data_IF_655447724904
#
_entry.id   IF_655447724904
#
_cell.length_a   1.000
_cell.length_b   1.000
_cell.length_c   1.000
_cell.angle_alpha   90.00
_cell.angle_beta   90.00
_cell.angle_gamma   90.00
#
_symmetry.space_group_name_H-M   'P 1'
#
loop_
_entity.id
_entity.type
_entity.pdbx_description
1 polymer ?
#
# COMPACT_ATOMS: atom_id res chain seq x y z
N UNK A 1 -4.31 10.91 -9.31
CA UNK A 1 -3.47 9.10 -8.27
C UNK A 1 -2.83 9.34 -6.81
N UNK A 2 -3.17 8.54 -6.25
CA UNK A 2 -2.71 8.71 -4.63
C UNK A 2 -1.20 7.82 -4.25
N UNK A 3 -0.77 8.43 -3.37
CA UNK A 3 0.39 6.86 -3.13
C UNK A 3 -0.09 6.68 -1.99
N UNK A 4 0.37 5.29 -1.56
CA UNK A 4 0.12 4.12 -0.53
C UNK A 4 0.10 5.19 0.99
N UNK A 5 1.19 5.67 1.35
CA UNK A 5 1.12 6.74 2.53
C UNK A 5 -0.12 7.79 2.97
N UNK A 6 -0.64 7.52 1.84
CA UNK A 6 -1.70 8.69 1.79
C UNK A 6 -3.63 7.53 2.32
N UNK A 7 -3.34 6.23 1.93
CA UNK A 7 -4.43 5.94 2.32
C UNK A 7 -4.81 5.67 4.14
N UNK A 8 -5.83 5.32 4.40
CA UNK A 8 -6.85 5.42 5.70
C UNK A 8 -6.29 4.02 5.77
N UNK A 9 -6.12 3.81 6.68
CA UNK A 9 -6.32 2.22 7.54
C UNK A 9 -7.98 1.78 7.45
N UNK A 10 -7.46 0.24 6.58
CA UNK A 10 -8.84 -0.18 6.20
C UNK A 10 -9.59 -0.07 4.43
N UNK A 11 -8.15 0.91 3.86
CA UNK A 11 -8.98 1.04 2.50
C UNK A 11 -8.14 0.19 1.59
N UNK A 12 -8.25 -0.14 0.54
CA UNK A 12 -8.03 -0.97 -0.30
C UNK A 12 -7.36 -0.05 -1.73
N UNK A 13 -6.45 -0.23 -2.75
CA UNK A 13 -5.71 -0.16 -3.37
C UNK A 13 -5.33 -0.61 -4.49
N UNK A 14 -5.33 -0.55 -5.61
CA UNK A 14 -4.41 -1.16 -6.79
C UNK A 14 -2.72 -0.19 -7.36
N UNK A 15 -2.06 -1.31 -7.25
CA UNK A 15 -0.67 -0.80 -7.40
C UNK A 15 -0.50 -0.27 -9.13
N UNK A 16 -0.24 1.01 -9.42
CA UNK A 16 0.06 1.43 -10.48
C UNK A 16 1.06 1.15 -10.93
N UNK A 17 2.22 2.47 -10.15
CA UNK A 17 3.69 2.16 -10.61
C UNK A 17 4.46 2.23 -9.50
N UNK A 18 5.44 1.99 -9.38
CA UNK A 18 6.70 2.47 -8.21
C UNK A 18 7.34 3.78 -8.79
N UNK A 19 7.72 4.59 -8.08
CA UNK A 19 8.49 5.80 -8.47
C UNK A 19 10.45 5.92 -8.07
N UNK A 20 10.59 5.83 -9.54
CA UNK A 20 12.22 5.80 -8.74
C UNK A 20 12.38 4.53 -9.69
N UNK A 21 14.78 4.20 -9.36
CA UNK A 21 15.07 3.14 -10.05
C UNK A 21 15.76 2.70 -9.28
N UNK A 22 15.45 2.88 -7.60
CA UNK A 22 16.87 2.88 -7.05
C UNK A 22 16.75 1.12 -6.28
N UNK A 23 17.66 1.30 -5.20
CA UNK A 23 17.59 0.09 -4.73
C UNK A 23 16.34 -0.22 -3.51
N UNK A 24 15.63 0.50 -3.48
CA UNK A 24 14.75 0.81 -2.62
C UNK A 24 13.49 0.23 -3.17
N UNK A 25 13.46 0.78 -5.14
CA UNK A 25 12.20 0.59 -5.66
C UNK A 25 12.32 -0.83 -6.04
N UNK A 26 13.57 -1.32 -6.11
CA UNK A 26 13.87 -2.56 -6.45
C UNK A 26 13.14 -3.43 -5.54
N UNK A 27 13.49 -3.57 -4.44
CA UNK A 27 13.49 -4.43 -3.28
C UNK A 27 11.80 -4.38 -3.01
N UNK A 28 10.73 -3.20 -3.23
CA UNK A 28 9.69 -2.93 -3.15
C UNK A 28 9.29 -4.18 -3.82
N UNK A 29 9.36 -3.99 -5.52
CA UNK A 29 9.08 -5.11 -6.50
C UNK A 29 8.99 -6.55 -5.72
N UNK A 30 10.63 -6.86 -5.23
CA UNK A 30 11.09 -7.82 -4.93
C UNK A 30 10.20 -8.20 -3.95
N UNK A 31 9.51 -7.60 -2.99
CA UNK A 31 8.33 -7.80 -1.55
C UNK A 31 7.03 -8.28 -2.34
N UNK A 32 6.91 -8.13 -3.61
CA UNK A 32 5.58 -8.36 -4.28
C UNK A 32 4.62 -7.15 -4.73
N UNK A 33 5.18 -5.83 -4.33
CA UNK A 33 4.54 -4.28 -5.05
C UNK A 33 4.65 -4.70 -6.20
N UNK A 34 4.12 -5.18 -6.62
CA UNK A 34 4.19 -5.23 -8.29
C UNK A 34 2.90 -4.86 -9.08
N UNK A 35 2.90 -4.21 -10.15
CA UNK A 35 1.58 -3.83 -10.97
C UNK A 35 0.28 -4.36 -11.11
N UNK A 36 -0.44 -3.70 -10.52
CA UNK A 36 -2.00 -4.42 -10.64
C UNK A 36 -2.29 -5.06 -9.15
N UNK A 37 -1.47 -5.68 -8.28
CA UNK A 37 -1.68 -6.18 -7.39
C UNK A 37 -2.45 -5.31 -6.51
N UNK A 38 -3.28 -5.40 -5.68
CA UNK A 38 -4.28 -5.70 -4.98
C UNK A 38 -3.71 -5.00 -3.34
N UNK A 39 -3.59 -4.03 -2.58
CA UNK A 39 -3.50 -4.22 -1.39
C UNK A 39 -3.90 -3.49 -0.76
N UNK A 40 -4.02 -3.25 0.61
CA UNK A 40 -4.86 -3.01 1.63
C UNK A 40 -4.16 -2.76 2.97
N UNK A 41 -4.41 -1.62 3.84
CA UNK A 41 -4.12 -1.10 4.68
C UNK A 41 -4.39 -1.68 6.21
N UNK A 42 -3.79 -2.54 6.57
CA UNK A 42 -4.33 -3.30 7.66
C UNK A 42 -3.65 -2.71 9.06
N UNK A 43 -3.02 -1.57 9.00
CA UNK A 43 -2.17 -1.12 10.56
C UNK A 43 -1.36 -0.20 10.43
N UNK A 44 -1.27 0.26 11.32
CA UNK A 44 -0.49 1.93 11.04
C UNK A 44 -0.07 2.51 12.45
N UNK A 45 1.23 2.33 12.25
CA UNK A 45 2.15 2.65 13.91
C UNK A 45 1.40 4.00 14.32
N UNK A 46 1.39 4.66 15.68
CA UNK A 46 1.05 5.60 16.22
C UNK A 46 0.90 7.01 15.65
N UNK A 47 2.47 6.75 15.08
CA UNK A 47 2.80 8.33 14.51
C UNK A 47 2.85 8.15 13.00
N UNK A 48 2.10 7.23 12.46
CA UNK A 48 1.85 6.94 11.11
C UNK A 48 2.87 6.19 10.36
N UNK A 49 3.82 6.03 11.14
CA UNK A 49 5.39 5.12 10.15
C UNK A 49 5.68 4.30 11.16
N UNK A 50 5.60 2.97 11.24
CA UNK A 50 5.36 1.82 10.09
C UNK A 50 4.07 1.84 9.21
N UNK A 51 3.33 1.57 8.07
CA UNK A 51 2.57 1.47 7.54
C UNK A 51 2.36 -0.05 7.40
N UNK A 52 1.54 -1.00 7.73
CA UNK A 52 1.72 -2.46 8.20
C UNK A 52 0.66 -2.43 6.41
N UNK A 53 1.06 -3.03 5.59
CA UNK A 53 -0.39 -3.62 4.67
C UNK A 53 -0.20 -5.23 4.66
N UNK A 54 -1.59 -5.27 3.74
CA UNK A 54 -1.82 -6.87 3.45
C UNK A 54 -1.78 -7.03 1.70
N UNK A 55 -1.16 -7.76 1.46
CA UNK A 55 -0.95 -8.51 -0.15
C UNK A 55 -1.51 -9.77 -0.08
N UNK A 56 -2.42 -10.21 -0.94
CA UNK A 56 -2.50 -11.12 -1.12
C UNK A 56 -3.03 -12.16 0.38
N UNK A 57 -1.98 -13.20 0.75
CA UNK A 57 -2.23 -13.67 1.64
C UNK A 57 -1.29 -13.40 2.71
N UNK A 58 -0.60 -12.40 2.49
CA UNK A 58 0.97 -12.57 3.46
C UNK A 58 0.86 -10.95 3.96
N UNK A 59 1.71 -10.15 4.64
CA UNK A 59 1.82 -8.71 5.21
C UNK A 59 3.04 -8.44 5.03
N UNK A 60 2.94 -7.14 4.80
CA UNK A 60 4.68 -6.04 4.95
C UNK A 60 4.12 -5.36 5.58
N UNK A 61 5.73 -4.55 6.44
CA UNK A 61 5.43 -3.47 6.91
C UNK A 61 6.44 -2.44 6.86
N UNK A 62 5.65 -1.01 5.76
CA UNK A 62 6.70 -0.43 4.69
C UNK A 62 6.58 1.05 5.55
N UNK A 63 7.85 1.75 5.46
CA UNK A 63 8.05 2.88 6.11
C UNK A 63 7.34 4.01 5.15
N UNK A 64 7.16 5.04 6.06
CA UNK A 64 5.93 5.71 5.09
C UNK A 64 6.73 6.86 4.21
N UNK A 65 8.40 6.68 3.93
CA UNK A 65 9.36 7.17 2.82
C UNK A 65 8.83 6.11 1.80
N UNK A 66 9.07 4.57 2.04
CA UNK A 66 8.85 3.63 0.97
C UNK A 66 7.63 4.10 0.29
N UNK A 67 6.46 3.96 1.41
CA UNK A 67 5.01 3.89 0.55
C UNK A 67 4.92 4.82 -0.44
N UNK A 68 5.59 6.13 0.06
CA UNK A 68 5.30 7.14 -0.83
C UNK A 68 6.24 7.13 -2.05
N UNK A 69 6.81 6.28 -2.78
CA UNK A 69 7.07 5.65 -4.27
C UNK A 69 5.46 4.49 -4.75
N UNK A 70 4.71 4.10 -3.95
CA UNK A 70 3.81 3.33 -4.28
C UNK A 70 3.02 4.20 -4.87
N UNK A 71 2.71 4.20 -6.20
CA UNK A 71 1.92 5.04 -6.58
C UNK A 71 0.35 4.19 -6.81
N UNK A 72 -1.07 4.50 -5.99
CA UNK A 72 -2.26 3.30 -6.14
C UNK A 72 -2.94 4.21 -6.65
N UNK A 73 -4.18 3.50 -7.11
CA UNK A 73 -5.57 3.76 -7.60
C UNK A 73 -6.47 2.90 -6.36
N UNK A 74 -7.37 3.93 -5.54
CA UNK A 74 -8.00 3.46 -4.65
C UNK A 74 -9.20 3.20 -4.89
N UNK A 75 -9.17 1.73 -4.39
CA UNK A 75 -10.27 1.12 -4.85
C UNK A 75 -11.80 1.57 -4.09
N UNK A 76 -12.83 1.57 -4.38
CA UNK A 76 -14.15 1.82 -4.28
C UNK A 76 -13.88 1.00 -2.77
N UNK A 77 -14.54 1.13 -1.97
CA UNK A 77 -14.89 0.57 -0.32
C UNK A 77 -15.79 -0.37 -0.58
N UNK A 78 -16.32 -1.45 -0.39
CA UNK A 78 -17.39 -2.19 -0.50
C UNK A 78 -18.23 -1.21 0.33
N UNK A 79 -19.74 -0.98 0.22
CA UNK A 79 -20.94 -0.56 0.96
C UNK A 79 -20.70 -1.05 2.25
N UNK A 80 -21.02 -0.64 3.32
CA UNK A 80 -21.01 -0.58 4.97
C UNK A 80 -22.32 -1.74 5.05
N UNK A 81 -21.66 -2.91 5.30
CA UNK A 81 -23.20 -4.07 5.48
C UNK A 81 -23.52 -3.79 6.65
N UNK A 82 -24.85 -3.87 5.79
CA UNK A 82 -26.29 -3.39 6.75
C UNK A 82 -26.14 -4.79 8.18
N UNK A 83 -26.34 -4.16 9.85
CA UNK A 83 -26.31 -5.08 10.53
C UNK A 83 -26.78 -6.11 10.12
#
# INVERSE_FOLDING_TARGET
MASLDELRLGQRARVQALLGEDSITQRLMEMGLLEDEEVEVIGMAPLGDPIEIRLQNYRLSLRRSEASRVLVLPLASPPPQAP
#
